data_IF_092233322591
#
_entry.id   IF_092233322591
#
_cell.length_a   1.000
_cell.length_b   1.000
_cell.length_c   1.000
_cell.angle_alpha   90.00
_cell.angle_beta   90.00
_cell.angle_gamma   90.00
#
_symmetry.space_group_name_H-M   'P 1'
#
loop_
_entity.id
_entity.type
_entity.pdbx_description
1 polymer ?
#
# COMPACT_ATOMS: atom_id res chain seq x y z
N UNK A 1 10.84 3.37 -8.47
CA UNK A 1 10.05 4.62 -8.40
C UNK A 1 10.48 5.21 -6.82
N UNK A 2 10.60 6.77 -7.07
CA UNK A 2 11.12 7.23 -5.94
C UNK A 2 9.63 8.84 -5.47
N UNK A 3 9.06 8.30 -4.20
CA UNK A 3 8.10 9.46 -4.09
C UNK A 3 8.71 10.82 -3.21
N UNK A 4 7.63 11.80 -3.12
CA UNK A 4 8.13 12.69 -2.06
C UNK A 4 7.62 12.28 -1.04
N UNK A 5 7.76 12.99 0.13
CA UNK A 5 7.27 12.92 1.55
C UNK A 5 6.07 13.18 1.47
N UNK A 6 5.06 13.71 0.71
CA UNK A 6 3.90 14.25 0.71
C UNK A 6 3.00 13.12 0.39
N UNK A 7 3.52 12.31 -0.87
CA UNK A 7 3.26 11.37 -1.59
C UNK A 7 2.97 10.32 -0.41
N UNK A 8 4.02 10.14 0.09
CA UNK A 8 4.21 8.71 0.38
C UNK A 8 3.30 9.45 2.22
N UNK A 9 3.23 9.59 2.26
CA UNK A 9 1.74 10.05 3.63
C UNK A 9 0.50 9.94 3.37
N UNK A 10 0.13 10.16 1.77
CA UNK A 10 -0.95 9.76 1.65
C UNK A 10 -1.12 8.62 1.12
N UNK A 11 0.07 7.95 0.97
CA UNK A 11 -0.02 6.20 0.40
C UNK A 11 -0.23 5.53 2.10
N UNK A 12 0.21 6.33 3.19
CA UNK A 12 0.27 5.71 4.73
C UNK A 12 -1.43 5.61 4.74
N UNK A 13 -2.17 7.03 4.53
CA UNK A 13 -3.35 6.85 4.60
C UNK A 13 -4.25 5.64 3.63
N UNK A 14 -3.58 5.33 2.80
CA UNK A 14 -4.62 4.26 1.64
C UNK A 14 -4.13 3.00 2.82
N UNK A 15 -3.07 2.63 3.04
CA UNK A 15 -2.30 1.47 3.17
C UNK A 15 -3.16 0.52 4.94
N UNK A 16 -2.99 2.13 5.61
CA UNK A 16 -3.93 1.71 7.14
C UNK A 16 -5.32 1.70 6.56
N UNK A 17 -6.01 2.17 4.94
CA UNK A 17 -7.33 2.35 5.30
C UNK A 17 -8.23 3.24 6.12
N UNK A 18 -7.52 4.16 5.71
CA UNK A 18 -7.92 5.69 6.46
C UNK A 18 -9.01 6.14 4.96
N UNK A 19 -9.28 5.26 4.22
CA UNK A 19 -9.84 6.18 2.73
C UNK A 19 -10.89 5.37 2.54
N UNK A 20 -12.11 5.50 2.24
CA UNK A 20 -13.38 4.94 1.99
C UNK A 20 -13.57 3.60 0.97
N UNK A 21 -12.32 3.88 0.04
CA UNK A 21 -11.59 3.11 -1.40
C UNK A 21 -10.87 1.96 -0.76
N UNK A 22 -9.92 1.83 0.05
CA UNK A 22 -9.24 1.05 0.62
C UNK A 22 -9.50 0.22 1.50
N UNK A 23 -9.19 -1.68 2.12
CA UNK A 23 -9.84 -2.09 2.49
C UNK A 23 -8.86 -1.84 3.64
N UNK A 24 -10.00 -1.68 5.18
CA UNK A 24 -9.22 -1.84 6.31
C UNK A 24 -8.41 -3.03 7.10
N UNK A 25 -7.08 -2.93 7.08
CA UNK A 25 -6.40 -4.06 7.06
C UNK A 25 -5.68 -4.47 8.81
N UNK A 26 -5.55 -5.50 9.36
CA UNK A 26 -5.13 -5.61 11.25
C UNK A 26 -3.72 -5.22 10.85
N UNK A 27 -3.41 -5.34 12.26
CA UNK A 27 -1.61 -5.00 12.43
C UNK A 27 -0.63 -6.49 11.82
N UNK A 28 -1.21 -7.85 11.61
CA UNK A 28 -0.86 -9.11 11.28
C UNK A 28 -1.29 -9.01 9.71
N UNK A 29 -2.23 -8.61 8.51
CA UNK A 29 -2.09 -7.57 7.77
C UNK A 29 -1.15 -7.03 6.97
N UNK A 30 -1.02 -5.91 7.95
CA UNK A 30 0.46 -4.59 6.83
C UNK A 30 1.23 -5.45 6.87
N UNK A 31 1.84 -6.16 8.05
CA UNK A 31 3.08 -6.95 8.29
C UNK A 31 3.17 -8.20 6.88
N UNK A 32 2.09 -8.53 6.93
CA UNK A 32 1.82 -9.79 5.77
C UNK A 32 2.68 -8.94 4.75
N UNK A 33 1.38 -7.71 4.16
CA UNK A 33 1.73 -6.93 3.29
C UNK A 33 3.56 -7.05 2.82
N UNK A 34 4.30 -6.21 4.32
CA UNK A 34 5.75 -5.54 4.07
C UNK A 34 6.47 -6.77 3.72
N UNK A 35 6.18 -8.01 4.76
CA UNK A 35 7.04 -9.28 4.44
C UNK A 35 6.87 -9.86 3.16
N UNK A 36 5.75 -9.90 2.29
CA UNK A 36 6.00 -10.20 1.01
C UNK A 36 6.74 -9.83 -0.07
N UNK A 37 7.47 -8.72 0.20
CA UNK A 37 8.96 -8.55 -0.75
C UNK A 37 9.81 -8.14 0.29
N UNK A 38 10.49 -8.84 1.31
CA UNK A 38 11.88 -9.60 2.07
C UNK A 38 11.47 -8.61 3.29
N UNK A 39 10.86 -7.35 4.15
CA UNK A 39 10.69 -7.29 5.32
C UNK A 39 10.25 -8.85 6.04
N UNK A 40 10.53 -8.88 7.39
CA UNK A 40 11.10 -10.32 8.38
C UNK A 40 9.88 -10.09 9.35
N UNK A 41 9.17 -9.08 9.76
CA UNK A 41 9.13 -8.71 11.07
C UNK A 41 7.69 -9.88 11.05
N UNK A 42 7.73 -9.52 12.59
CA UNK A 42 6.96 -10.95 13.22
C UNK A 42 5.34 -10.00 13.97
N UNK A 43 4.62 -10.15 13.95
CA UNK A 43 3.11 -10.14 14.52
C UNK A 43 3.05 -10.93 15.87
N UNK A 44 3.70 -10.19 16.57
CA UNK A 44 3.94 -11.17 18.82
C UNK A 44 2.32 -10.48 19.03
N UNK A 45 2.82 -10.00 20.13
CA UNK A 45 1.90 -9.30 20.87
C UNK A 45 1.59 -7.71 20.25
N UNK A 46 1.92 -7.63 19.34
CA UNK A 46 1.71 -6.45 18.50
C UNK A 46 2.10 -6.09 17.38
N UNK A 47 3.01 -4.70 16.89
CA UNK A 47 3.14 -4.23 16.07
C UNK A 47 4.67 -4.38 16.45
N UNK A 48 5.35 -4.27 15.33
CA UNK A 48 7.16 -4.58 15.89
C UNK A 48 7.45 -3.20 16.67
N UNK A 49 8.57 -3.29 17.14
CA UNK A 49 8.93 -1.98 18.26
C UNK A 49 8.11 -1.49 18.82
N UNK A 50 6.88 -2.07 19.01
CA UNK A 50 5.52 -1.15 19.89
C UNK A 50 5.31 0.09 19.24
N UNK A 51 5.29 -0.17 17.89
CA UNK A 51 4.79 1.31 16.74
C UNK A 51 3.37 0.76 16.75
N UNK A 52 2.68 2.24 16.25
CA UNK A 52 1.59 1.96 15.80
C UNK A 52 1.30 1.60 14.26
N UNK A 53 0.17 1.15 14.38
CA UNK A 53 0.06 0.29 12.64
C UNK A 53 0.49 1.98 11.42
N UNK A 54 0.36 3.00 11.65
CA UNK A 54 0.70 4.66 11.26
C UNK A 54 2.04 4.39 10.81
N UNK A 55 2.41 4.10 12.20
CA UNK A 55 4.68 4.32 12.18
C UNK A 55 5.27 3.62 11.58
N UNK A 56 4.46 2.47 11.73
CA UNK A 56 5.24 0.62 11.04
C UNK A 56 4.99 1.61 9.56
N UNK A 57 4.07 1.85 9.38
CA UNK A 57 3.25 1.51 7.28
C UNK A 57 4.34 2.75 7.04
N UNK A 58 4.68 3.91 8.17
CA UNK A 58 5.60 4.96 7.43
C UNK A 58 7.03 4.54 7.36
N UNK A 59 7.41 4.22 8.55
CA UNK A 59 8.85 3.60 9.03
C UNK A 59 9.38 2.82 7.49
N UNK A 60 8.29 1.39 7.14
CA UNK A 60 8.30 0.82 6.33
C UNK A 60 8.24 1.21 4.65
N UNK A 61 7.52 2.35 4.18
CA UNK A 61 7.33 3.40 3.44
C UNK A 61 8.78 3.48 2.89
N UNK A 62 9.19 4.15 4.16
CA UNK A 62 10.41 5.33 3.52
C UNK A 62 11.55 4.99 3.68
N UNK A 63 11.56 3.77 4.26
CA UNK A 63 12.97 2.00 4.10
C UNK A 63 12.92 1.90 2.58
N UNK A 64 11.67 1.27 1.83
CA UNK A 64 11.85 1.06 0.60
C UNK A 64 11.51 2.19 -0.73
N UNK A 65 11.54 3.34 0.22
CA UNK A 65 11.18 4.83 -0.99
C UNK A 65 12.38 4.51 -2.35
N UNK A 66 11.75 4.81 -3.25
CA UNK A 66 13.02 5.17 -4.27
C UNK A 66 13.61 3.41 -4.74
N UNK A 67 13.23 2.10 -4.42
CA UNK A 67 13.55 0.53 -4.83
C UNK A 67 12.64 -0.36 -5.56
N UNK A 68 13.05 -1.07 -6.51
CA UNK A 68 11.92 -1.73 -6.42
C UNK A 68 10.51 -2.57 -5.59
N UNK A 69 11.21 -2.62 -4.30
CA UNK A 69 10.54 -2.63 -3.51
C UNK A 69 9.20 -2.05 -3.14
N UNK A 70 9.08 -0.56 -3.54
CA UNK A 70 7.86 0.26 -3.63
C UNK A 70 6.91 -0.34 -3.98
N UNK A 71 7.97 0.20 -5.61
CA UNK A 71 6.46 -0.57 -6.60
C UNK A 71 5.63 -1.87 -6.67
N UNK A 72 6.20 -2.78 -6.11
CA UNK A 72 6.22 -4.47 -6.14
C UNK A 72 5.03 -4.32 -4.72
N UNK A 73 4.91 -3.20 -3.93
CA UNK A 73 4.58 -3.26 -2.47
C UNK A 73 2.92 -2.40 -3.58
N UNK A 74 2.90 -1.29 -4.12
CA UNK A 74 1.86 -0.81 -4.51
C UNK A 74 1.08 -1.67 -5.40
N UNK A 75 1.66 -2.77 -6.47
CA UNK A 75 1.06 -3.13 -6.77
C UNK A 75 0.56 -4.58 -6.65
N UNK A 76 1.04 -4.79 -5.37
CA UNK A 76 0.27 -5.51 -4.39
C UNK A 76 -1.58 -5.45 -3.79
N UNK A 77 -1.16 -3.99 -3.54
CA UNK A 77 -2.01 -3.13 -2.50
C UNK A 77 -3.55 -3.08 -3.69
N UNK A 78 -3.41 -2.67 -5.14
CA UNK A 78 -4.14 -2.48 -5.78
C UNK A 78 -4.46 -4.37 -6.81
N UNK A 79 -4.48 -5.41 -5.75
CA UNK A 79 -4.57 -6.74 -6.08
C UNK A 79 -5.47 -7.35 -5.78
N UNK A 80 -6.30 -8.28 -6.50
CA UNK A 80 -7.46 -9.22 -5.68
C UNK A 80 -6.84 -9.90 -4.64
N UNK A 81 -5.40 -10.31 -4.47
CA UNK A 81 -5.07 -10.73 -3.17
C UNK A 81 -5.01 -9.79 -1.80
N UNK A 82 -5.14 -8.31 -2.17
CA UNK A 82 -5.38 -7.38 -1.14
C UNK A 82 -7.03 -7.20 -1.21
N UNK A 83 -7.25 -7.03 -2.11
CA UNK A 83 -9.27 -6.30 -1.85
C UNK A 83 -9.70 -7.77 -1.60
N UNK A 84 -11.06 -7.89 -0.99
CA UNK A 84 -11.84 -8.35 -0.63
C UNK A 84 -13.07 -8.13 -2.19
N UNK A 85 -13.87 -9.55 -2.24
CA UNK A 85 -14.62 -9.43 -3.35
C UNK A 85 -15.35 -8.60 -3.37
N UNK A 86 -15.97 -7.91 -2.29
CA UNK A 86 -16.95 -6.47 -2.56
C UNK A 86 -16.16 -5.17 -2.65
N UNK A 87 -14.90 -5.17 -2.43
CA UNK A 87 -14.57 -3.53 -2.93
C UNK A 87 -13.69 -3.61 -4.59
N UNK A 88 -14.22 -2.28 -5.05
CA UNK A 88 -13.96 -2.28 -6.34
C UNK A 88 -12.80 -1.87 -6.40
N UNK A 89 -11.51 -2.84 -7.02
CA UNK A 89 -10.11 -2.53 -7.08
C UNK A 89 -9.88 -1.13 -8.37
N UNK A 90 -10.89 -1.13 -9.35
CA UNK A 90 -10.69 0.16 -9.92
C UNK A 90 -10.76 1.67 -9.40
N UNK A 91 -11.75 1.55 -8.42
CA UNK A 91 -11.84 2.58 -7.55
C UNK A 91 -10.24 3.17 -6.64
N UNK A 92 -10.08 2.48 -6.18
CA UNK A 92 -8.96 2.19 -5.64
C UNK A 92 -7.56 2.71 -6.69
N UNK A 93 -7.82 2.00 -7.56
CA UNK A 93 -6.39 2.25 -8.53
C UNK A 93 -6.29 4.18 -8.95
N UNK A 94 -7.70 4.04 -9.40
CA UNK A 94 -8.54 5.66 -10.01
C UNK A 94 -7.70 6.85 -8.51
N UNK A 95 -8.29 6.28 -7.33
CA UNK A 95 -7.92 7.12 -6.39
C UNK A 95 -6.63 7.36 -5.95
N UNK A 96 -5.60 6.35 -6.17
CA UNK A 96 -4.48 6.31 -6.18
C UNK A 96 -3.50 6.90 -7.15
N UNK A 97 -3.97 6.44 -8.07
CA UNK A 97 -3.10 7.62 -9.43
C UNK A 97 -3.61 9.09 -9.23
N UNK A 98 -4.58 9.39 -8.59
CA UNK A 98 -4.58 11.06 -8.04
C UNK A 98 -3.07 11.33 -7.30
N UNK A 99 -2.57 10.44 -6.11
CA UNK A 99 -2.02 10.90 -6.03
C UNK A 99 -0.29 11.06 -6.60
N UNK A 100 0.06 9.69 -7.17
CA UNK A 100 0.75 8.82 -7.66
C UNK A 100 1.27 10.14 -8.65
N UNK A 101 0.37 10.54 -9.68
CA UNK A 101 0.44 11.32 -10.36
C UNK A 101 1.33 13.02 -9.96
N UNK A 102 1.26 13.32 -8.80
CA UNK A 102 2.01 14.47 -8.00
C UNK A 102 3.65 13.82 -8.18
N UNK A 103 3.66 12.68 -7.81
CA UNK A 103 5.42 12.49 -8.28
C UNK A 103 5.73 11.96 -9.77
N UNK A 104 4.80 12.07 -11.16
CA UNK A 104 5.02 11.32 -11.93
C UNK A 104 4.62 9.92 -11.99
N UNK A 105 4.00 9.42 -11.41
CA UNK A 105 3.68 8.16 -11.57
C UNK A 105 2.28 7.88 -11.88
N UNK A 106 1.47 6.83 -12.07
CA UNK A 106 0.29 6.15 -12.17
C UNK A 106 0.69 4.39 -12.41
N UNK A 107 -0.40 3.95 -11.95
CA UNK A 107 -0.55 2.78 -12.68
C UNK A 107 -1.27 2.84 -13.75
N UNK A 108 -0.70 1.64 -14.97
CA UNK A 108 -1.50 2.26 -16.44
C UNK A 108 -2.96 1.32 -16.06
N UNK A 109 -3.33 1.91 -17.12
CA UNK A 109 -4.87 1.13 -17.16
C UNK A 109 -4.78 -0.22 -17.92
N UNK A 110 -4.71 -1.52 -16.63
CA UNK A 110 -5.13 -2.85 -17.63
C UNK A 110 -6.11 -2.36 -18.19
N UNK A 111 -6.49 -2.50 -19.67
CA UNK A 111 -7.80 -2.84 -20.20
C UNK A 111 -8.23 -3.95 -19.64
N UNK A 112 -9.08 -4.38 -18.83
CA UNK A 112 -9.77 -5.60 -18.13
C UNK A 112 -10.41 -5.46 -18.92
N UNK A 113 -10.32 -6.45 -20.27
CA UNK A 113 -10.76 -7.00 -21.47
C UNK A 113 -11.89 -7.65 -20.90
N UNK A 114 -13.38 -7.77 -19.97
CA UNK A 114 -13.78 -8.53 -19.49
C UNK A 114 -15.07 -8.58 -20.68
N UNK A 115 -14.61 -9.57 -21.42
CA UNK A 115 -15.40 -9.86 -22.44
C UNK A 115 -16.60 -10.65 -21.80
#
# INVERSE_FOLDING_TARGET
MKLSPWVLRKLEQFINGEDEVMPTKCGKDLIALFNAVGTKDVYEQGMPEGLSRTQYTRKQLTEINGTIKLQNRLELLVSPAWFDVQMPIAAAIKKMNTVLMMDGFRFEEIDILIK
#
